data_IF_123608117204
#
_entry.id   IF_123608117204
#
_cell.length_a   1.000
_cell.length_b   1.000
_cell.length_c   1.000
_cell.angle_alpha   90.00
_cell.angle_beta   90.00
_cell.angle_gamma   90.00
#
_symmetry.space_group_name_H-M   'P 1'
#
loop_
_entity.id
_entity.type
_entity.pdbx_description
1 polymer ?
#
# COMPACT_ATOMS: atom_id res chain seq x y z
N UNK A 1 16.64 -21.05 -15.93
CA UNK A 1 16.21 -19.96 -14.49
C UNK A 1 14.55 -21.26 -14.31
N UNK A 2 14.37 -20.93 -12.83
CA UNK A 2 12.91 -21.37 -12.86
C UNK A 2 11.73 -20.30 -13.11
N UNK A 3 10.85 -21.29 -13.87
CA UNK A 3 9.21 -20.54 -13.69
C UNK A 3 9.11 -19.91 -12.83
N UNK A 4 8.31 -19.10 -12.72
CA UNK A 4 7.44 -18.05 -11.95
C UNK A 4 6.45 -18.93 -11.15
N UNK A 5 5.63 -20.30 -11.50
CA UNK A 5 5.04 -20.80 -10.94
C UNK A 5 5.80 -21.84 -10.22
N UNK A 6 6.59 -21.94 -10.40
CA UNK A 6 7.68 -23.13 -9.40
C UNK A 6 8.23 -22.12 -7.83
N UNK A 7 8.63 -21.12 -8.50
CA UNK A 7 8.74 -19.81 -7.30
C UNK A 7 7.81 -19.90 -6.61
N UNK A 8 6.29 -19.32 -6.74
CA UNK A 8 5.27 -19.63 -6.16
C UNK A 8 4.89 -20.71 -5.47
N UNK A 9 5.42 -21.77 -6.20
CA UNK A 9 4.69 -23.33 -5.59
C UNK A 9 6.25 -23.16 -3.90
N UNK A 10 7.17 -22.46 -4.43
CA UNK A 10 7.97 -22.45 -3.35
C UNK A 10 7.52 -21.40 -2.05
N UNK A 11 7.04 -20.23 -2.36
CA UNK A 11 6.77 -19.66 -1.44
C UNK A 11 5.61 -19.83 -0.58
N UNK A 12 4.57 -20.80 -1.33
CA UNK A 12 3.42 -21.03 -0.60
C UNK A 12 3.59 -22.48 0.56
N UNK A 13 4.86 -22.71 0.67
CA UNK A 13 5.42 -23.57 1.80
C UNK A 13 6.01 -22.98 2.92
N UNK A 14 6.59 -21.66 2.82
CA UNK A 14 6.66 -20.79 4.26
C UNK A 14 6.05 -20.87 5.07
N UNK A 15 6.16 -20.24 6.52
CA UNK A 15 5.44 -19.96 7.40
C UNK A 15 4.68 -18.87 7.15
N UNK A 16 3.59 -18.48 7.67
CA UNK A 16 3.08 -17.09 6.76
C UNK A 16 3.71 -16.06 7.13
N UNK A 17 4.65 -15.64 8.26
CA UNK A 17 5.08 -14.69 8.51
C UNK A 17 6.46 -14.49 7.07
N UNK A 18 7.08 -15.75 6.46
CA UNK A 18 8.47 -15.62 6.04
C UNK A 18 7.38 -15.47 4.65
N UNK A 19 6.18 -15.70 4.43
CA UNK A 19 5.68 -15.40 3.03
C UNK A 19 5.62 -13.99 2.86
N UNK A 20 5.13 -13.60 4.38
CA UNK A 20 4.89 -11.58 3.92
C UNK A 20 6.19 -11.14 3.84
N UNK A 21 7.16 -11.84 4.46
CA UNK A 21 8.88 -11.19 4.20
C UNK A 21 9.16 -10.89 2.72
N UNK A 22 9.16 -12.16 2.41
CA UNK A 22 9.12 -12.50 1.16
C UNK A 22 8.47 -11.33 0.01
N UNK A 23 7.30 -11.53 0.21
CA UNK A 23 6.29 -10.64 -0.34
C UNK A 23 7.55 -8.46 -0.50
N UNK A 24 7.15 -8.69 0.89
CA UNK A 24 7.85 -7.26 0.99
C UNK A 24 9.40 -6.67 0.32
N UNK A 25 10.31 -8.09 0.44
CA UNK A 25 11.31 -7.79 -0.32
C UNK A 25 11.56 -7.80 -1.99
N UNK A 26 10.15 -8.69 -2.07
CA UNK A 26 10.28 -8.42 -3.57
C UNK A 26 9.64 -6.97 -3.99
N UNK A 27 8.73 -6.39 -3.33
CA UNK A 27 8.16 -5.03 -3.08
C UNK A 27 8.92 -4.21 -3.69
N UNK A 28 9.84 -3.93 -2.39
CA UNK A 28 10.64 -3.52 -1.94
C UNK A 28 12.01 -3.24 -3.29
N UNK A 29 12.25 -4.62 -4.03
CA UNK A 29 12.97 -4.19 -4.97
C UNK A 29 12.06 -3.59 -5.99
N UNK A 30 11.43 -4.11 -6.31
CA UNK A 30 10.71 -3.18 -7.85
C UNK A 30 10.68 -1.73 -7.63
N UNK A 31 9.94 -1.52 -6.39
CA UNK A 31 9.73 -0.16 -5.75
C UNK A 31 11.10 0.47 -4.92
N UNK A 32 11.57 1.18 -5.18
CA UNK A 32 12.80 1.19 -4.01
C UNK A 32 12.19 2.51 -3.37
N UNK A 33 11.56 2.99 -2.33
CA UNK A 33 11.19 4.24 -1.56
C UNK A 33 12.12 5.11 -1.99
N UNK A 34 11.43 6.58 -2.70
CA UNK A 34 12.06 7.62 -2.81
C UNK A 34 11.95 8.30 -1.39
N UNK A 35 12.82 8.32 -0.80
CA UNK A 35 12.58 9.12 0.36
C UNK A 35 11.99 10.33 0.29
N UNK A 36 12.48 11.42 -0.72
CA UNK A 36 11.92 12.84 -0.48
C UNK A 36 10.48 12.49 -1.21
N UNK A 37 9.69 11.78 -1.59
CA UNK A 37 8.04 11.11 -2.61
C UNK A 37 7.74 11.48 -1.20
N UNK A 38 8.61 10.00 -0.30
CA UNK A 38 7.34 9.46 1.08
C UNK A 38 8.00 11.10 1.91
N UNK A 39 8.71 11.80 2.09
CA UNK A 39 8.76 12.88 2.96
C UNK A 39 7.24 14.00 2.51
N UNK A 40 7.27 13.94 0.85
CA UNK A 40 6.58 14.86 0.50
C UNK A 40 4.86 14.31 1.02
N UNK A 41 4.55 13.22 0.70
CA UNK A 41 3.38 12.56 0.89
C UNK A 41 2.67 12.41 2.49
N UNK A 42 3.93 12.52 3.59
CA UNK A 42 3.91 12.20 4.96
C UNK A 42 3.12 13.87 5.42
N UNK A 43 3.65 15.13 4.46
CA UNK A 43 3.38 16.19 4.55
C UNK A 43 2.24 16.68 4.02
N UNK A 44 2.27 16.23 2.93
CA UNK A 44 0.87 16.27 2.40
C UNK A 44 -0.48 15.58 3.04
N UNK A 45 -0.26 14.77 3.20
CA UNK A 45 -1.40 14.09 3.95
C UNK A 45 -1.75 14.42 5.53
N UNK A 46 -0.81 14.82 6.25
CA UNK A 46 -0.86 15.57 7.87
C UNK A 46 -1.95 16.79 7.50
N UNK A 47 -1.34 17.62 6.26
CA UNK A 47 -1.69 18.85 5.58
C UNK A 47 -2.67 19.05 5.55
N UNK A 48 -3.70 17.91 4.79
CA UNK A 48 -4.68 17.32 4.43
C UNK A 48 -5.53 16.89 5.38
N UNK A 49 -5.28 16.09 6.22
CA UNK A 49 -6.08 15.79 7.45
C UNK A 49 -6.55 16.90 8.78
N UNK A 50 -5.32 18.21 8.57
CA UNK A 50 -5.45 19.09 9.35
C UNK A 50 -6.55 20.14 8.94
N UNK A 51 -6.62 20.14 7.52
CA UNK A 51 -7.54 21.25 6.72
C UNK A 51 -9.16 20.56 7.01
N UNK A 52 -8.90 18.68 7.19
CA UNK A 52 -10.43 18.41 7.16
C UNK A 52 -11.00 18.58 8.73
N UNK A 53 -10.27 18.33 9.55
CA UNK A 53 -10.35 18.79 11.15
C UNK A 53 -10.75 20.48 11.24
N UNK A 54 -10.39 21.35 10.36
CA UNK A 54 -10.79 22.95 10.43
C UNK A 54 -12.06 22.53 9.98
N UNK A 55 -12.61 21.78 8.86
CA UNK A 55 -13.80 22.19 8.23
C UNK A 55 -13.18 22.70 6.85
N UNK A 56 -12.19 22.77 6.56
CA UNK A 56 -11.90 23.36 5.53
C UNK A 56 -11.39 22.54 3.94
N UNK A 57 -11.64 21.27 4.32
CA UNK A 57 -11.64 19.91 3.42
C UNK A 57 -12.82 19.21 3.21
N UNK A 58 -13.68 19.08 2.30
CA UNK A 58 -15.07 18.47 2.50
C UNK A 58 -14.25 16.73 2.95
N UNK A 59 -15.09 16.06 3.04
CA UNK A 59 -14.99 14.51 3.14
C UNK A 59 -15.59 13.49 2.47
N UNK A 60 -15.80 12.90 1.35
CA UNK A 60 -16.59 11.57 0.48
C UNK A 60 -16.74 10.37 1.54
N UNK A 61 -17.82 10.08 2.58
CA UNK A 61 -17.83 9.05 3.04
C UNK A 61 -17.92 7.42 2.39
N UNK A 62 -17.57 6.96 3.08
CA UNK A 62 -17.02 5.85 2.54
C UNK A 62 -17.70 5.19 2.19
N UNK A 63 -18.93 4.99 2.66
CA UNK A 63 -20.20 3.61 1.61
C UNK A 63 -20.62 4.54 0.90
N UNK A 64 -20.41 6.21 0.63
CA UNK A 64 -20.57 6.14 -0.83
C UNK A 64 -19.48 5.76 -1.72
N UNK A 65 -18.58 5.85 -1.65
CA UNK A 65 -17.39 5.27 -2.64
C UNK A 65 -17.46 3.56 -2.40
N UNK A 66 -17.83 3.60 -1.90
CA UNK A 66 -17.74 1.58 -1.82
C UNK A 66 -19.17 1.15 -2.34
N UNK A 67 -20.14 1.92 -2.30
CA UNK A 67 -21.33 1.70 -3.59
C UNK A 67 -20.99 1.86 -4.72
N UNK A 68 -20.26 2.95 -5.01
CA UNK A 68 -20.26 3.21 -5.95
C UNK A 68 -18.89 1.87 -7.15
N UNK A 69 -18.04 1.92 -5.94
CA UNK A 69 -16.72 0.68 -7.24
C UNK A 69 -17.08 -0.95 -6.61
N UNK A 70 -17.79 -1.13 -5.20
CA UNK A 70 -18.44 -2.99 -5.42
C UNK A 70 -18.64 -3.64 -6.31
N UNK A 71 -18.25 -4.48 -6.70
CA UNK A 71 -18.93 -5.30 -7.68
C UNK A 71 -19.57 -6.20 -6.78
#
# INVERSE_FOLDING_TARGET
>A
METTELLAKKAVQLQPVERIRLVEAILHSLDKPDTDVDQAWISESEARYEAYKRGELEAIDWDTIRKRYGH
#
